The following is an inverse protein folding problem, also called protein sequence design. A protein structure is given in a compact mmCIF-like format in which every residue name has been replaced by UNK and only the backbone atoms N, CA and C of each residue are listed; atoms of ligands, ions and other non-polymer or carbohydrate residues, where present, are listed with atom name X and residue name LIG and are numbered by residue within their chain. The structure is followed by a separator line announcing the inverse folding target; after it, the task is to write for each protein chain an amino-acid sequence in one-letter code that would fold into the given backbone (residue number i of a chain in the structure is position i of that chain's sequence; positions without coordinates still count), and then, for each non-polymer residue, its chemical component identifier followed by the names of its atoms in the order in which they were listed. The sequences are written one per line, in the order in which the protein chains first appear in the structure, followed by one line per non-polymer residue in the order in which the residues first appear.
data_IF_751850444921
#
_entry.id   IF_751850444921
#
_cell.length_a   1.000
_cell.length_b   1.000
_cell.length_c   1.000
_cell.angle_alpha   90.00
_cell.angle_beta   90.00
_cell.angle_gamma   90.00
#
_symmetry.space_group_name_H-M   'P 1'
#
loop_
_entity.id
_entity.type
_entity.pdbx_description
1 polymer ?
#
# COMPACT_ATOMS: atom_id res chain seq x y z
N UNK A 1 2.15 1.67 8.29
CA UNK A 1 1.80 0.00 8.11
C UNK A 1 2.32 -1.02 7.13
N UNK A 2 2.12 -0.31 5.86
CA UNK A 2 2.24 -1.30 4.62
C UNK A 2 4.16 -1.25 5.00
N UNK A 3 4.61 -0.29 4.34
CA UNK A 3 6.08 0.26 4.33
C UNK A 3 6.92 -0.22 5.61
N UNK A 4 5.98 -0.19 6.94
CA UNK A 4 7.40 -0.70 7.80
C UNK A 4 7.22 -2.70 7.73
N UNK A 5 5.89 -2.85 7.48
CA UNK A 5 6.07 -4.64 7.06
C UNK A 5 6.70 -4.91 5.60
N UNK A 6 6.65 -3.98 4.73
CA UNK A 6 7.91 -4.09 3.73
C UNK A 6 9.35 -3.93 4.18
N UNK A 7 9.58 -3.57 4.98
CA UNK A 7 10.80 -3.00 5.85
C UNK A 7 11.30 -4.30 6.05
N UNK A 8 10.65 -5.11 7.00
CA UNK A 8 10.80 -6.89 8.07
C UNK A 8 10.57 -7.72 6.82
N UNK A 9 10.09 -7.74 5.58
CA UNK A 9 10.24 -8.82 4.90
C UNK A 9 9.31 -9.84 5.61
N UNK A 10 9.68 -10.60 6.62
CA UNK A 10 9.03 -12.08 7.21
C UNK A 10 8.98 -11.06 8.78
N UNK A 11 7.26 -11.46 8.84
CA UNK A 11 7.22 -11.29 10.49
C UNK A 11 6.18 -12.13 11.23
N UNK A 12 6.25 -11.56 12.56
CA UNK A 12 4.85 -12.60 13.28
C UNK A 12 3.65 -12.03 13.83
N UNK A 13 3.24 -12.37 14.33
CA UNK A 13 1.72 -11.30 14.81
C UNK A 13 2.37 -10.50 16.18
N UNK A 14 3.36 -11.03 17.14
CA UNK A 14 3.77 -10.19 17.82
C UNK A 14 3.96 -8.96 17.48
N UNK A 15 4.88 -9.18 16.64
CA UNK A 15 5.81 -7.62 15.45
C UNK A 15 4.81 -7.23 14.56
N UNK A 16 4.08 -7.62 14.45
CA UNK A 16 2.64 -6.65 13.87
C UNK A 16 2.03 -5.65 14.90
N UNK A 17 1.90 -6.75 16.08
CA UNK A 17 1.12 -5.91 17.13
C UNK A 17 1.85 -4.83 17.70
N UNK A 18 3.54 -5.37 18.12
CA UNK A 18 4.16 -3.76 17.88
C UNK A 18 3.89 -2.85 17.47
N UNK A 19 4.24 -3.23 16.01
CA UNK A 19 3.86 -1.73 15.24
C UNK A 19 2.59 -1.29 14.58
N UNK A 20 1.67 -2.73 15.11
CA UNK A 20 0.56 -1.68 15.22
C UNK A 20 0.11 -0.48 16.74
N UNK A 21 0.87 -0.68 17.77
CA UNK A 21 0.47 -0.13 18.80
C UNK A 21 1.75 1.73 18.10
N UNK A 22 1.96 1.86 17.52
CA UNK A 22 2.41 2.83 16.70
C UNK A 22 1.50 3.94 15.86
N UNK A 23 0.14 3.08 15.72
CA UNK A 23 -0.80 3.79 14.98
C UNK A 23 -2.08 3.54 15.75
N UNK A 24 -3.44 4.19 15.52
CA UNK A 24 -4.76 4.08 15.98
C UNK A 24 -4.60 2.46 15.97
N UNK A 25 -5.21 2.25 17.03
CA UNK A 25 -5.51 0.76 17.90
C UNK A 25 -6.56 -0.55 16.93
N UNK A 26 -6.37 -0.63 16.41
CA UNK A 26 -7.96 -1.41 15.22
C UNK A 26 -7.27 -3.32 15.87
N UNK A 27 -7.93 -3.69 16.82
CA UNK A 27 -7.55 -5.37 17.14
C UNK A 27 -7.54 -6.02 15.94
N UNK A 28 -8.70 -6.12 14.58
CA UNK A 28 -9.12 -6.81 13.65
C UNK A 28 -7.91 -6.32 12.49
N UNK A 29 -7.35 -5.42 12.40
CA UNK A 29 -6.65 -5.08 11.20
C UNK A 29 -5.84 -6.15 10.63
N UNK A 30 -4.82 -7.05 11.42
CA UNK A 30 -4.13 -7.95 10.68
C UNK A 30 -4.85 -9.32 10.36
N UNK A 31 -5.98 -9.44 11.06
CA UNK A 31 -7.06 -10.28 10.01
C UNK A 31 -7.62 -9.97 8.79
N UNK A 32 -8.03 -8.49 8.75
CA UNK A 32 -8.74 -7.84 7.93
C UNK A 32 -7.27 -7.92 6.59
N UNK A 33 -6.15 -7.57 6.76
CA UNK A 33 -5.45 -7.22 6.14
C UNK A 33 -5.48 -8.98 5.39
N UNK A 34 -5.21 -10.03 6.29
CA UNK A 34 -5.21 -11.35 5.71
C UNK A 34 -6.38 -11.73 4.95
N UNK A 35 -7.67 -11.34 4.89
CA UNK A 35 -8.87 -11.33 4.40
C UNK A 35 -9.06 -10.69 3.25
N UNK A 36 -8.21 -9.65 3.06
CA UNK A 36 -8.39 -8.82 1.74
C UNK A 36 -6.78 -9.27 1.04
N UNK A 37 -6.43 -9.95 1.58
CA UNK A 37 -4.68 -10.54 0.63
C UNK A 37 -3.82 -9.42 0.65
N UNK A 38 -3.91 -8.74 1.83
CA UNK A 38 -2.20 -8.00 1.64
C UNK A 38 -1.24 -8.35 2.51
N UNK A 39 -1.47 -9.55 3.46
CA UNK A 39 -0.72 -10.62 3.83
C UNK A 39 -1.01 -11.81 3.49
N UNK A 40 0.06 -12.57 3.58
CA UNK A 40 0.20 -14.17 3.49
C UNK A 40 0.92 -14.56 4.14
N UNK A 41 0.07 -15.78 4.77
CA UNK A 41 1.03 -17.06 5.67
C UNK A 41 1.98 -17.55 5.06
N UNK A 42 3.17 -17.12 5.41
CA UNK A 42 4.74 -17.61 4.93
C UNK A 42 4.60 -19.43 5.15
N UNK A 43 4.36 -19.38 6.43
CA UNK A 43 4.59 -20.99 7.34
C UNK A 43 3.31 -20.67 8.50
N UNK A 44 3.59 -21.96 8.66
CA UNK A 44 2.12 -22.10 9.47
C UNK A 44 2.74 -22.45 11.11
N UNK A 45 1.66 -22.21 11.97
CA UNK A 45 2.79 -22.28 13.52
C UNK A 45 3.66 -23.98 13.47
N UNK A 46 4.40 -24.33 13.81
CA UNK A 46 5.35 -25.21 14.15
C UNK A 46 5.91 -26.01 15.72
N UNK A 47 5.11 -26.45 16.59
CA UNK A 47 5.65 -26.28 17.94
C UNK A 47 5.60 -24.89 18.62
N UNK A 48 6.85 -24.91 19.04
CA UNK A 48 7.18 -23.95 19.54
C UNK A 48 7.68 -22.44 18.64
N UNK A 49 7.78 -22.43 17.18
CA UNK A 49 8.05 -21.63 16.34
C UNK A 49 6.56 -21.08 15.73
N UNK A 50 6.52 -19.60 15.86
CA UNK A 50 5.65 -18.76 15.88
C UNK A 50 5.40 -19.28 14.07
N UNK A 51 3.96 -18.93 13.48
CA UNK A 51 3.54 -18.21 12.85
C UNK A 51 4.10 -17.36 11.77
N UNK A 52 4.83 -17.26 10.67
CA UNK A 52 5.18 -16.36 10.02
C UNK A 52 4.39 -15.43 8.86
N UNK A 53 5.06 -14.65 8.73
CA UNK A 53 3.84 -13.85 7.57
C UNK A 53 4.57 -13.10 6.74
N UNK A 54 3.89 -12.76 5.37
CA UNK A 54 5.03 -12.03 4.83
C UNK A 54 3.76 -10.92 3.70
N UNK A 55 3.92 -9.77 3.25
CA UNK A 55 2.96 -9.17 2.11
C UNK A 55 3.10 -10.12 0.39
N UNK A 56 1.99 -9.81 0.41
CA UNK A 56 1.48 -10.54 -0.79
C UNK A 56 2.10 -9.45 -2.20
N UNK A 57 2.32 -10.23 -3.26
CA UNK A 57 2.96 -8.88 -4.68
C UNK A 57 1.99 -8.07 -4.45
N UNK A 58 0.64 -7.69 -4.47
CA UNK A 58 -0.21 -6.96 -4.68
C UNK A 58 0.51 -6.19 -3.27
N UNK A 59 0.71 -6.02 -2.24
CA UNK A 59 0.88 -5.37 -1.47
C UNK A 59 2.42 -4.71 -1.61
N UNK A 60 3.49 -5.80 -1.67
CA UNK A 60 4.33 -5.21 -2.37
C UNK A 60 4.71 -4.16 -3.80
N UNK A 61 3.70 -4.37 -4.78
CA UNK A 61 3.08 -3.33 -6.25
C UNK A 61 2.64 -2.30 -5.42
N UNK A 62 1.69 -2.10 -4.41
CA UNK A 62 1.26 -0.81 -3.70
C UNK A 62 2.48 -0.16 -3.13
N UNK A 63 3.42 -0.61 -2.15
CA UNK A 63 4.21 0.08 -1.56
C UNK A 63 5.17 0.60 -2.88
N UNK A 64 5.85 0.18 -3.64
CA UNK A 64 6.72 0.53 -5.06
C UNK A 64 6.14 1.51 -5.47
N UNK A 65 4.79 1.21 -5.44
CA UNK A 65 4.25 2.29 -6.74
C UNK A 65 4.11 4.07 -5.73
N UNK A 66 3.72 3.53 -4.57
CA UNK A 66 3.43 4.83 -3.62
C UNK A 66 5.40 5.50 -3.25
N UNK A 67 6.51 4.53 -3.04
CA UNK A 67 7.99 4.57 -3.03
C UNK A 67 7.95 5.68 -4.84
N UNK A 68 7.53 5.16 -5.65
CA UNK A 68 7.46 5.92 -6.97
C UNK A 68 6.94 7.23 -7.07
N UNK A 69 5.99 7.26 -6.33
CA UNK A 69 5.68 8.42 -6.42
C UNK A 69 5.78 9.57 -6.03
N UNK A 70 6.55 9.34 -3.80
CA UNK A 70 7.41 10.32 -3.33
C UNK A 70 8.86 10.02 -4.01
N UNK A 71 9.42 9.50 -5.29
CA UNK A 71 10.42 9.72 -5.55
C UNK A 71 10.31 10.64 -6.90
N UNK A 72 9.19 11.36 -6.82
CA UNK A 72 9.09 11.91 -8.34
C UNK A 72 8.39 11.54 -9.75
N UNK A 73 8.36 10.55 -9.84
CA UNK A 73 7.45 9.34 -10.67
C UNK A 73 5.89 9.93 -10.73
N UNK A 74 5.66 10.19 -12.08
CA UNK A 74 4.35 11.03 -12.64
C UNK A 74 3.29 10.16 -12.43
N UNK A 75 1.82 10.50 -12.16
CA UNK A 75 0.57 10.12 -12.27
C UNK A 75 0.69 9.46 -13.25
N UNK A 76 -0.25 7.95 -14.09
CA UNK A 76 -0.42 8.13 -14.83
C UNK A 76 -2.20 8.72 -15.15
N UNK A 77 -1.97 10.01 -16.69
CA UNK A 77 -2.68 10.59 -17.25
C UNK A 77 -3.56 9.91 -18.30
N UNK A 78 -3.64 8.60 -18.32
CA UNK A 78 -4.28 7.85 -19.09
C UNK A 78 -5.75 6.75 -18.13
N UNK A 79 -6.52 6.84 -18.98
CA UNK A 79 -7.68 5.54 -18.28
C UNK A 79 -7.50 3.97 -18.14
N UNK A 80 -6.17 3.72 -18.96
CA UNK A 80 -6.09 2.24 -19.08
C UNK A 80 -5.58 1.88 -17.76
N UNK A 81 -4.51 2.79 -17.41
CA UNK A 81 -3.59 2.61 -16.60
C UNK A 81 -4.50 3.66 -15.23
N UNK A 82 -5.20 4.43 -15.01
CA UNK A 82 -5.98 5.45 -13.85
C UNK A 82 -7.12 5.43 -13.99
N UNK A 83 -7.81 4.93 -13.65
CA UNK A 83 -9.92 4.81 -13.59
C UNK A 83 -10.10 6.34 -13.38
N UNK A 84 -9.44 7.07 -12.67
CA UNK A 84 -9.95 8.70 -12.38
C UNK A 84 -9.78 8.97 -13.46
N UNK A 85 -9.04 8.79 -14.79
CA UNK A 85 -9.49 9.30 -16.32
C UNK A 85 -10.14 8.61 -16.86
N UNK A 86 -10.90 8.01 -15.96
CA UNK A 86 -12.50 7.80 -17.45
C UNK A 86 -13.68 8.50 -17.71
N UNK A 87 -14.23 8.68 -18.48
CA UNK A 87 -14.92 9.68 -18.83
C UNK A 87 -16.20 9.79 -17.99
N UNK A 88 -16.60 8.83 -17.56
CA UNK A 88 -18.19 8.45 -16.64
C UNK A 88 -17.30 8.42 -15.19
N UNK A 89 -16.78 8.92 -14.21
CA UNK A 89 -16.44 9.02 -13.03
C UNK A 89 -17.34 10.48 -11.95
N UNK A 90 -16.69 9.91 -10.93
CA UNK A 90 -17.83 11.22 -9.63
C UNK A 90 -16.98 11.94 -9.79
N UNK A 91 -17.62 13.14 -9.11
CA UNK A 91 -16.78 14.62 -8.48
C UNK A 91 -15.71 14.66 -7.96
N UNK A 92 -15.83 13.97 -7.10
CA UNK A 92 -14.23 13.83 -6.21
C UNK A 92 -13.32 13.34 -7.16
N UNK A 93 -13.50 12.06 -7.86
CA UNK A 93 -12.47 11.26 -8.83
C UNK A 93 -11.80 12.88 -9.96
N UNK A 94 -12.69 13.60 -10.13
CA UNK A 94 -12.55 14.63 -10.99
C UNK A 94 -11.38 15.99 -10.22
N UNK A 95 -11.72 16.17 -8.97
CA UNK A 95 -11.11 16.68 -7.63
C UNK A 95 -9.58 16.53 -8.02
N UNK A 96 -9.47 14.78 -7.62
CA UNK A 96 -8.31 14.35 -7.74
C UNK A 96 -7.32 14.20 -8.83
N UNK A 97 -8.35 14.02 -9.93
CA UNK A 97 -6.97 14.51 -11.27
C UNK A 97 -6.69 15.96 -11.32
N UNK A 98 -7.63 16.89 -11.37
CA UNK A 98 -7.35 17.81 -11.18
C UNK A 98 -5.84 18.08 -10.36
N UNK A 99 -5.51 17.54 -9.23
CA UNK A 99 -4.43 17.24 -8.25
C UNK A 99 -3.30 16.68 -9.19
N UNK A 100 -3.44 15.91 -9.60
CA UNK A 100 -2.84 14.62 -9.90
C UNK A 100 -2.22 15.37 -11.33
N UNK A 101 -2.96 16.39 -12.03
CA UNK A 101 -2.27 17.06 -13.04
C UNK A 101 -1.21 17.92 -12.73
N UNK A 102 -1.76 18.55 -11.75
CA UNK A 102 -0.98 19.79 -10.87
C UNK A 102 0.15 19.39 -10.51
N UNK A 103 0.44 18.52 -9.62
CA UNK A 103 2.04 17.19 -9.42
C UNK A 103 2.61 17.13 -10.37
N UNK A 104 2.12 16.70 -11.61
CA UNK A 104 2.87 16.38 -12.45
C UNK A 104 3.93 17.16 -13.37
N UNK A 105 2.84 18.49 -13.24
CA UNK A 105 3.32 19.59 -14.05
C UNK A 105 4.16 20.34 -12.92
N UNK A 106 4.02 20.27 -11.88
CA UNK A 106 5.17 20.87 -10.62
C UNK A 106 6.68 19.91 -11.09
N UNK A 107 6.16 18.25 -11.20
CA UNK A 107 7.81 17.61 -11.41
C UNK A 107 8.41 17.65 -12.87
N UNK A 108 7.53 18.29 -13.95
CA UNK A 108 8.08 18.54 -14.95
C UNK A 108 8.61 19.69 -15.10
N UNK A 109 8.47 20.23 -13.68
CA UNK A 109 9.47 22.24 -13.94
C UNK A 109 10.47 22.29 -13.13
N UNK A 110 10.76 21.03 -12.45
CA UNK A 110 11.71 20.70 -11.48
C UNK A 110 12.48 19.84 -11.80
N UNK A 111 12.49 19.08 -13.03
CA UNK A 111 13.39 18.47 -14.20
C UNK A 111 13.97 19.19 -15.03
#
# INVERSE_FOLDING_TARGET
MMLFLYSEHLFNKTKFEEYQKLMSWNKNKFYTLIKQGWIHQWRKKKGKEAAMYELTYKAKRLVNNVYGKLNGEEFPENYVNNPVFKHDVKFRDKVFRQYMLKINKEIREQN
#
